data_IF_160814010843
#
_entry.id   IF_160814010843
#
_cell.length_a   1.000
_cell.length_b   1.000
_cell.length_c   1.000
_cell.angle_alpha   90.00
_cell.angle_beta   90.00
_cell.angle_gamma   90.00
#
_symmetry.space_group_name_H-M   'P 1'
#
loop_
_entity.id
_entity.type
_entity.pdbx_description
1 polymer ?
#
# COMPACT_ATOMS: atom_id res chain seq x y z
N UNK A 1 21.89 16.99 -31.98
CA UNK A 1 21.50 17.92 -31.78
C UNK A 1 20.24 17.30 -30.41
N UNK A 2 21.11 18.18 -28.97
CA UNK A 2 20.77 17.52 -27.98
C UNK A 2 18.87 18.67 -27.55
N UNK A 3 17.97 17.44 -27.81
CA UNK A 3 16.16 17.44 -27.01
C UNK A 3 16.33 18.17 -25.79
N UNK A 4 16.94 19.03 -25.61
CA UNK A 4 16.56 20.06 -24.03
C UNK A 4 15.01 19.92 -24.07
N UNK A 5 14.95 19.21 -22.47
CA UNK A 5 13.52 19.30 -22.40
C UNK A 5 12.57 20.59 -22.01
N UNK A 6 11.97 20.54 -22.63
CA UNK A 6 10.63 21.78 -22.74
C UNK A 6 10.58 22.41 -21.04
N UNK A 7 10.87 23.57 -21.13
CA UNK A 7 10.39 24.38 -19.89
C UNK A 7 9.65 24.31 -18.52
N UNK A 8 8.72 24.09 -19.25
CA UNK A 8 7.12 24.13 -19.05
C UNK A 8 7.06 22.59 -18.81
N UNK A 9 7.83 21.29 -18.82
CA UNK A 9 7.85 20.27 -18.19
C UNK A 9 8.62 20.17 -16.97
N UNK A 10 9.57 20.93 -17.36
CA UNK A 10 10.48 20.75 -15.68
C UNK A 10 10.04 21.88 -14.40
N UNK A 11 8.77 22.58 -15.06
CA UNK A 11 7.99 23.47 -14.04
C UNK A 11 7.03 22.22 -13.22
N UNK A 12 6.29 21.77 -13.96
CA UNK A 12 5.41 20.49 -13.84
C UNK A 12 5.81 19.72 -13.11
N UNK A 13 7.21 19.31 -13.21
CA UNK A 13 7.55 18.54 -12.62
C UNK A 13 8.47 19.01 -11.24
N UNK A 14 8.81 19.94 -11.09
CA UNK A 14 9.14 20.59 -9.75
C UNK A 14 7.95 20.51 -8.95
N UNK A 15 6.90 21.57 -9.29
CA UNK A 15 5.48 21.77 -8.83
C UNK A 15 4.72 19.97 -8.15
N UNK A 16 4.90 19.27 -9.07
CA UNK A 16 4.15 18.01 -8.65
C UNK A 16 5.43 17.06 -7.64
N UNK A 17 6.78 17.24 -7.65
CA UNK A 17 7.35 16.96 -6.20
C UNK A 17 7.33 17.77 -5.16
N UNK A 18 7.56 18.87 -5.31
CA UNK A 18 6.89 19.98 -4.06
C UNK A 18 5.86 19.10 -3.49
N UNK A 19 4.56 19.17 -4.39
CA UNK A 19 3.34 18.92 -3.65
C UNK A 19 3.11 17.82 -2.75
N UNK A 20 3.84 16.67 -3.74
CA UNK A 20 3.81 15.04 -2.60
C UNK A 20 4.92 15.49 -1.91
N UNK A 21 5.98 15.91 -1.66
CA UNK A 21 6.67 16.21 -0.48
C UNK A 21 6.28 16.67 0.79
N UNK A 22 5.19 17.71 0.68
CA UNK A 22 4.75 18.60 1.46
C UNK A 22 3.51 17.39 2.38
N UNK A 23 2.60 16.74 1.47
CA UNK A 23 1.16 15.86 1.40
C UNK A 23 2.40 15.03 2.34
N UNK A 24 3.40 14.02 2.39
CA UNK A 24 3.85 12.90 2.57
C UNK A 24 4.70 13.75 4.01
N UNK A 25 4.77 14.54 4.12
CA UNK A 25 5.26 15.26 5.86
C UNK A 25 4.59 15.32 6.65
N UNK A 26 3.25 15.75 6.06
CA UNK A 26 2.21 15.91 6.72
C UNK A 26 1.73 14.47 7.33
N UNK A 27 1.75 13.48 6.23
CA UNK A 27 1.20 12.28 6.76
C UNK A 27 2.31 10.90 7.33
N UNK A 28 3.44 11.96 7.45
CA UNK A 28 4.48 11.05 8.63
C UNK A 28 4.53 11.57 9.83
N UNK A 29 4.21 13.27 10.21
CA UNK A 29 4.12 13.72 11.09
C UNK A 29 2.79 13.49 11.77
N UNK A 30 1.72 13.37 11.10
CA UNK A 30 0.79 12.63 11.63
C UNK A 30 0.55 11.38 12.16
N UNK A 31 1.30 10.26 11.59
CA UNK A 31 1.48 8.82 11.62
C UNK A 31 2.25 8.83 13.11
N UNK A 32 3.62 9.55 13.65
CA UNK A 32 4.37 9.83 14.13
C UNK A 32 3.76 10.44 15.76
N UNK A 33 2.74 11.85 15.12
CA UNK A 33 2.81 12.08 16.46
C UNK A 33 1.51 12.19 17.11
N UNK A 34 0.34 11.55 15.80
CA UNK A 34 -0.74 10.82 17.01
C UNK A 34 -1.22 9.72 17.80
N UNK A 35 -0.03 8.82 17.74
CA UNK A 35 0.17 8.00 18.80
C UNK A 35 0.02 8.71 20.03
N UNK A 36 1.44 9.27 19.91
CA UNK A 36 1.83 9.96 21.08
C UNK A 36 1.16 11.21 22.25
N UNK A 37 0.67 11.53 20.80
CA UNK A 37 -0.55 13.37 21.17
C UNK A 37 -1.64 12.72 21.89
N UNK A 38 -2.13 11.83 21.20
CA UNK A 38 -3.86 11.06 21.47
C UNK A 38 -3.41 10.00 22.78
N UNK A 39 -2.16 9.46 23.20
CA UNK A 39 -2.54 8.49 24.31
C UNK A 39 -1.96 9.24 25.41
N UNK A 40 -1.14 10.54 25.28
CA UNK A 40 -0.78 11.13 26.69
C UNK A 40 -2.02 11.80 26.98
N UNK A 41 -2.72 12.51 26.43
CA UNK A 41 -3.82 13.34 25.68
C UNK A 41 -4.97 12.17 26.73
N UNK A 42 -5.21 11.28 26.16
CA UNK A 42 -5.65 10.13 26.68
C UNK A 42 -5.55 9.60 28.51
N UNK A 43 -3.94 9.79 28.67
CA UNK A 43 -4.06 9.58 30.00
C UNK A 43 -4.23 10.74 30.77
N UNK A 44 -3.80 12.02 30.65
CA UNK A 44 -4.42 12.82 31.08
C UNK A 44 -5.88 12.99 31.77
N UNK A 45 -6.86 12.80 30.87
CA UNK A 45 -8.00 12.70 31.10
C UNK A 45 -8.69 11.51 32.00
N UNK A 46 -7.75 10.08 32.22
CA UNK A 46 -7.69 8.88 33.29
C UNK A 46 -8.38 7.51 32.34
N UNK A 47 -8.29 8.25 31.03
CA UNK A 47 -8.56 6.91 29.97
C UNK A 47 -7.66 5.92 29.89
N UNK A 48 -6.87 5.39 30.58
CA UNK A 48 -5.77 4.86 30.33
C UNK A 48 -6.11 3.04 30.47
N UNK A 49 -7.45 2.51 30.14
CA UNK A 49 -7.98 1.40 29.78
C UNK A 49 -7.90 1.52 28.66
N UNK A 50 -8.18 2.75 27.64
CA UNK A 50 -8.20 2.95 26.04
C UNK A 50 -6.79 2.70 25.65
N UNK A 51 -6.02 3.48 26.25
CA UNK A 51 -4.32 3.14 26.00
C UNK A 51 -4.23 1.59 25.59
N UNK A 52 -4.82 1.05 27.00
CA UNK A 52 -4.04 -0.80 27.19
C UNK A 52 -4.56 -1.28 26.07
N UNK A 53 -5.91 -0.97 25.67
CA UNK A 53 -6.56 -1.69 24.51
C UNK A 53 -6.05 -1.21 23.16
N UNK A 54 -5.51 -0.33 23.25
CA UNK A 54 -4.76 0.38 21.63
C UNK A 54 -3.57 -0.48 21.57
N UNK A 55 -2.56 -0.67 22.47
CA UNK A 55 -1.32 -1.35 22.29
C UNK A 55 -1.35 -2.82 22.39
N UNK A 56 -2.90 -3.67 23.22
CA UNK A 56 -3.19 -5.05 22.86
C UNK A 56 -3.74 -5.36 21.76
N UNK A 57 -4.37 -4.13 20.94
CA UNK A 57 -4.54 -3.99 19.58
C UNK A 57 -3.29 -4.31 18.62
N UNK A 58 -2.79 -3.69 18.67
CA UNK A 58 -1.45 -3.37 17.74
C UNK A 58 -0.58 -4.95 18.21
N UNK A 59 -0.31 -5.14 19.04
CA UNK A 59 0.19 -6.48 19.20
C UNK A 59 -0.29 -7.96 18.44
N UNK A 60 -2.10 -7.94 19.13
CA UNK A 60 -2.95 -9.37 18.78
C UNK A 60 -3.36 -8.81 16.84
N UNK A 61 -2.99 -8.04 16.51
CA UNK A 61 -3.35 -7.51 15.06
C UNK A 61 -2.36 -8.30 13.74
N UNK A 62 -1.17 -8.70 13.64
CA UNK A 62 -0.65 -9.84 13.38
C UNK A 62 -0.87 -10.74 12.83
N UNK A 63 -1.53 -11.43 14.20
CA UNK A 63 -2.28 -12.75 14.31
C UNK A 63 -3.45 -12.71 13.66
N UNK A 64 -4.21 -11.86 13.89
CA UNK A 64 -5.92 -11.68 13.31
C UNK A 64 -5.71 -11.71 11.76
N UNK A 65 -4.41 -10.72 11.19
CA UNK A 65 -4.64 -10.29 9.85
C UNK A 65 -3.68 -11.55 9.15
N UNK A 66 -2.95 -12.30 9.44
CA UNK A 66 -2.76 -13.67 9.66
C UNK A 66 -3.87 -15.00 9.13
N UNK A 67 -4.80 -14.92 10.35
CA UNK A 67 -5.85 -16.00 10.12
C UNK A 67 -7.45 -15.03 8.58
N UNK A 68 -7.43 -13.64 8.75
CA UNK A 68 -7.95 -13.35 7.67
C UNK A 68 -7.75 -13.32 6.60
N UNK A 69 -6.19 -13.26 6.39
CA UNK A 69 -5.84 -13.35 4.95
C UNK A 69 -5.55 -14.87 4.31
N UNK A 70 -6.05 -15.82 5.24
CA UNK A 70 -5.70 -17.02 4.49
C UNK A 70 -6.64 -17.14 3.23
N UNK A 71 -7.89 -16.63 3.12
CA UNK A 71 -8.09 -16.64 2.09
C UNK A 71 -7.65 -16.04 0.58
N UNK A 72 -7.02 -14.86 0.95
CA UNK A 72 -6.27 -14.01 0.17
C UNK A 72 -4.65 -15.05 -0.55
N UNK A 73 -4.39 -15.98 0.58
CA UNK A 73 -3.21 -16.78 0.31
C UNK A 73 -3.64 -17.74 -0.53
N UNK A 74 -5.28 -18.08 -0.31
CA UNK A 74 -5.20 -19.50 -0.83
C UNK A 74 -5.71 -18.64 -2.97
N UNK A 75 -6.30 -17.55 -3.17
CA UNK A 75 -6.33 -17.29 -4.11
C UNK A 75 -4.76 -16.90 -4.89
N UNK A 76 -3.61 -16.36 -4.18
CA UNK A 76 -2.56 -16.22 -4.15
C UNK A 76 -1.63 -17.51 -4.83
N UNK A 77 -2.02 -18.26 -4.44
CA UNK A 77 -1.68 -19.73 -4.46
C UNK A 77 -2.17 -20.42 -5.79
N UNK A 78 -3.39 -19.71 -6.16
CA UNK A 78 -3.77 -20.21 -7.09
C UNK A 78 -3.83 -19.17 -8.93
N UNK A 79 -3.18 -18.06 -8.15
CA UNK A 79 -2.82 -17.04 -9.03
C UNK A 79 -1.63 -17.08 -9.71
N UNK A 80 -0.22 -17.48 -8.37
CA UNK A 80 0.80 -18.24 -8.82
C UNK A 80 0.79 -19.13 -9.76
N UNK A 81 -0.15 -20.09 -10.09
CA UNK A 81 -0.59 -21.68 -10.78
C UNK A 81 -0.57 -21.21 -12.39
N UNK A 82 -1.60 -20.23 -12.53
CA UNK A 82 -1.91 -19.37 -13.80
C UNK A 82 -0.84 -18.46 -14.50
N UNK A 83 -0.21 -17.98 -13.29
CA UNK A 83 0.79 -17.17 -14.09
C UNK A 83 2.20 -17.47 -14.47
N UNK A 84 2.19 -18.82 -13.86
CA UNK A 84 3.74 -19.71 -14.63
C UNK A 84 2.87 -20.37 -15.88
N UNK A 85 1.74 -20.93 -16.05
CA UNK A 85 1.27 -21.09 -17.55
C UNK A 85 1.05 -20.27 -18.70
N UNK A 86 1.72 -18.73 -18.16
CA UNK A 86 1.19 -17.13 -19.10
C UNK A 86 0.07 -16.91 -19.17
N UNK A 87 -1.06 -17.13 -18.72
CA UNK A 87 -2.44 -17.19 -19.21
C UNK A 87 -2.79 -15.65 -18.40
N UNK A 88 -2.30 -14.74 -18.88
CA UNK A 88 -2.67 -13.40 -18.41
C UNK A 88 -3.80 -12.68 -17.90
N UNK A 89 -4.96 -13.00 -18.78
CA UNK A 89 -6.14 -12.70 -18.50
C UNK A 89 -6.56 -13.40 -16.59
N UNK A 90 -6.22 -14.72 -16.76
CA UNK A 90 -6.63 -15.55 -15.68
C UNK A 90 -6.11 -14.97 -14.22
N UNK A 91 -4.13 -14.61 -14.60
CA UNK A 91 -3.55 -13.74 -14.13
C UNK A 91 -4.38 -12.54 -13.34
N UNK A 92 -4.73 -11.74 -14.31
CA UNK A 92 -5.12 -10.07 -13.78
C UNK A 92 -6.58 -10.42 -12.61
N UNK A 93 -7.20 -11.30 -13.83
CA UNK A 93 -8.62 -11.46 -12.45
C UNK A 93 -8.58 -12.09 -11.11
N UNK A 94 -7.62 -12.99 -11.00
CA UNK A 94 -7.27 -13.43 -9.65
C UNK A 94 -6.52 -12.60 -9.18
N UNK A 95 -5.67 -11.89 -9.83
CA UNK A 95 -5.22 -10.47 -8.86
C UNK A 95 -5.91 -9.19 -8.43
N UNK A 96 -6.96 -9.19 -9.64
CA UNK A 96 -8.14 -7.97 -9.26
C UNK A 96 -8.99 -9.04 -7.55
N UNK A 97 -9.06 -9.81 -7.78
CA UNK A 97 -9.97 -10.60 -6.96
C UNK A 97 -9.29 -10.42 -5.13
N UNK A 98 -7.87 -10.84 -5.42
CA UNK A 98 -7.06 -10.86 -4.22
C UNK A 98 -6.76 -9.35 -3.72
N UNK A 99 -7.01 -8.46 -4.38
CA UNK A 99 -6.74 -7.04 -4.08
C UNK A 99 -8.22 -6.53 -3.78
N UNK A 100 -8.96 -6.76 -4.01
CA UNK A 100 -10.34 -6.05 -3.54
C UNK A 100 -10.69 -6.69 -1.99
N UNK A 101 -10.21 -8.19 -2.27
CA UNK A 101 -10.41 -8.80 -0.86
C UNK A 101 -9.57 -7.98 0.16
N UNK A 102 -8.09 -7.97 -0.12
CA UNK A 102 -7.02 -7.36 0.82
C UNK A 102 -7.55 -6.21 0.99
N UNK A 103 -8.37 -5.13 0.42
CA UNK A 103 -8.66 -3.71 0.64
C UNK A 103 -10.06 -3.80 1.64
N UNK A 104 -10.90 -4.76 1.36
CA UNK A 104 -11.81 -5.04 1.87
C UNK A 104 -11.95 -5.02 3.22
N UNK A 105 -10.51 -6.18 3.88
CA UNK A 105 -10.05 -6.83 5.16
C UNK A 105 -9.54 -5.32 6.11
N UNK A 106 -8.50 -4.63 5.19
CA UNK A 106 -8.30 -3.44 5.31
C UNK A 106 -9.42 -2.38 5.77
N UNK A 107 -10.37 -2.02 5.03
CA UNK A 107 -11.23 -1.41 5.60
C UNK A 107 -12.07 -1.68 6.53
N UNK A 108 -12.87 -2.79 6.51
CA UNK A 108 -12.92 -3.56 7.80
C UNK A 108 -12.27 -2.94 9.33
N UNK A 109 -11.09 -3.39 9.33
CA UNK A 109 -10.06 -3.04 9.67
C UNK A 109 -10.27 -1.48 10.83
N UNK A 110 -10.42 -0.44 9.55
CA UNK A 110 -10.30 0.85 10.08
C UNK A 110 -11.83 0.86 10.13
N UNK A 111 -12.81 0.36 9.92
CA UNK A 111 -14.05 1.06 10.34
C UNK A 111 -14.34 0.60 11.62
N UNK A 112 -13.98 -0.96 12.03
CA UNK A 112 -13.73 -1.59 13.56
C UNK A 112 -13.04 -0.45 14.43
N UNK A 113 -12.05 -0.75 14.02
CA UNK A 113 -10.95 0.20 14.94
C UNK A 113 -11.32 1.52 15.24
N UNK A 114 -12.03 2.51 14.22
CA UNK A 114 -12.57 3.82 14.48
C UNK A 114 -14.04 3.53 15.11
N UNK A 115 -14.85 2.69 14.81
CA UNK A 115 -16.08 2.49 15.71
C UNK A 115 -15.71 2.16 17.58
N UNK A 116 -15.16 1.14 17.23
CA UNK A 116 -14.35 1.23 18.56
C UNK A 116 -14.23 2.04 19.66
N UNK A 117 -13.34 2.55 19.24
CA UNK A 117 -12.68 4.00 20.12
C UNK A 117 -14.02 5.25 19.68
N UNK A 118 -14.35 5.45 18.85
CA UNK A 118 -15.58 6.58 18.68
C UNK A 118 -16.43 6.14 19.84
N UNK A 119 -17.12 4.87 19.97
CA UNK A 119 -17.80 4.50 20.78
C UNK A 119 -18.15 4.73 22.41
N UNK A 120 -16.62 4.93 22.50
CA UNK A 120 -15.93 5.29 23.91
C UNK A 120 -15.62 6.63 24.31
N UNK A 121 -15.75 7.87 23.60
CA UNK A 121 -15.27 9.30 23.01
C UNK A 121 -16.93 9.88 23.71
N UNK A 122 -16.46 10.47 24.46
CA UNK A 122 -16.96 11.94 25.65
C UNK A 122 -16.80 12.66 24.88
N UNK A 123 -17.89 14.07 24.79
CA UNK A 123 -17.67 15.76 24.40
C UNK A 123 -15.81 16.27 24.49
N UNK A 124 -15.52 15.39 26.06
CA UNK A 124 -13.85 16.31 26.04
C UNK A 124 -12.75 15.30 25.73
N UNK A 125 -13.34 14.05 24.99
CA UNK A 125 -12.45 12.90 24.45
C UNK A 125 -12.30 12.65 22.96
N UNK A 126 -13.12 13.03 21.98
CA UNK A 126 -13.43 13.19 21.05
C UNK A 126 -11.95 12.94 20.17
N UNK A 127 -11.15 13.73 20.03
CA UNK A 127 -10.31 14.53 19.60
C UNK A 127 -8.97 13.45 19.93
N UNK A 128 -8.36 12.91 21.46
CA UNK A 128 -7.55 12.36 21.52
C UNK A 128 -8.12 10.91 21.07
N UNK A 129 -8.87 10.35 21.22
CA UNK A 129 -9.51 9.49 21.16
C UNK A 129 -9.40 8.93 19.19
N UNK A 130 -10.10 10.02 18.55
CA UNK A 130 -9.93 10.11 16.60
C UNK A 130 -7.65 9.80 16.52
N UNK A 131 -7.10 10.38 17.58
CA UNK A 131 -5.47 10.29 17.29
C UNK A 131 -5.62 9.19 17.55
N UNK A 132 -5.81 8.74 18.86
CA UNK A 132 -5.14 6.92 19.12
C UNK A 132 -5.56 6.10 18.45
N UNK A 133 -6.72 6.02 17.98
CA UNK A 133 -7.61 5.49 16.74
C UNK A 133 -6.71 5.09 15.50
N UNK A 134 -6.52 6.25 14.94
CA UNK A 134 -5.99 6.40 14.00
C UNK A 134 -4.32 5.47 14.14
N UNK A 135 -3.55 6.09 15.57
CA UNK A 135 -2.69 5.40 15.67
C UNK A 135 -2.50 3.84 16.03
N UNK A 136 -3.47 3.75 16.86
CA UNK A 136 -3.89 1.84 17.12
C UNK A 136 -3.85 1.25 15.43
N UNK A 137 -4.60 1.81 14.39
CA UNK A 137 -4.89 1.17 13.71
C UNK A 137 -3.81 0.96 12.45
N UNK A 138 -2.89 2.08 12.62
CA UNK A 138 -1.78 2.50 11.65
C UNK A 138 -0.84 1.52 12.10
N UNK A 139 -0.76 1.46 13.47
CA UNK A 139 0.74 1.19 13.76
C UNK A 139 1.03 -0.58 13.69
N UNK A 140 0.11 -1.57 13.39
CA UNK A 140 0.23 -2.29 12.95
C UNK A 140 0.47 -2.95 11.37
N UNK A 141 -0.22 -2.11 10.91
CA UNK A 141 -0.10 -1.83 9.22
C UNK A 141 0.88 -1.46 8.77
N UNK A 142 2.10 -0.25 9.45
CA UNK A 142 3.16 -0.01 9.39
C UNK A 142 4.10 -0.45 9.41
N UNK A 143 3.95 -1.37 10.95
CA UNK A 143 4.82 -2.68 10.98
C UNK A 143 5.18 -3.83 10.31
N UNK A 144 3.95 -4.06 9.53
CA UNK A 144 4.03 -5.36 8.45
C UNK A 144 4.62 -4.57 7.07
N UNK A 145 4.52 -3.57 6.75
CA UNK A 145 4.88 -2.81 5.65
C UNK A 145 6.17 -2.58 6.09
N UNK A 146 6.72 -2.25 6.74
CA UNK A 146 8.62 -2.58 7.25
C UNK A 146 9.07 -3.72 6.92
N UNK A 147 8.37 -5.00 7.14
CA UNK A 147 9.11 -6.41 7.15
C UNK A 147 8.86 -6.46 5.21
N UNK A 148 8.22 -6.00 4.28
CA UNK A 148 8.62 -6.16 3.17
C UNK A 148 9.37 -5.65 2.26
N UNK A 149 10.10 -6.01 1.49
CA UNK A 149 10.87 -5.62 0.71
C UNK A 149 10.12 -4.11 0.36
N UNK A 150 11.43 -2.76 -0.25
CA UNK A 150 11.36 -1.68 0.04
C UNK A 150 10.58 -1.11 -1.38
N UNK A 151 10.51 -2.03 -2.41
CA UNK A 151 10.13 -2.35 -3.87
C UNK A 151 8.72 -2.51 -3.92
N UNK A 152 7.74 -3.02 -2.82
CA UNK A 152 6.47 -3.49 -2.86
C UNK A 152 5.79 -2.45 -2.44
N UNK A 153 5.41 -1.71 -4.14
CA UNK A 153 3.91 -1.16 -4.03
C UNK A 153 2.98 -1.36 -3.73
N UNK A 154 2.76 -2.75 -3.41
CA UNK A 154 1.32 -3.43 -3.01
C UNK A 154 1.00 -3.17 -1.44
N UNK A 155 1.83 -3.31 -0.92
CA UNK A 155 1.71 -2.41 1.12
C UNK A 155 1.72 -1.40 1.09
N UNK A 156 2.94 -0.19 0.46
CA UNK A 156 3.11 0.79 0.27
C UNK A 156 1.11 1.26 0.31
N UNK A 157 0.73 0.57 -1.31
CA UNK A 157 -0.83 1.46 -1.45
C UNK A 157 -1.85 1.13 -0.50
N UNK A 158 -1.65 -0.28 -0.48
CA UNK A 158 -2.53 -0.95 1.28
C UNK A 158 -2.81 0.19 2.46
N UNK A 159 -1.39 0.62 2.85
CA UNK A 159 -1.29 1.17 3.88
C UNK A 159 -1.77 2.89 3.45
N UNK A 160 -1.84 3.55 2.40
CA UNK A 160 -2.08 4.40 2.06
C UNK A 160 -3.62 4.90 1.65
N UNK A 161 -4.19 3.46 1.19
CA UNK A 161 -5.87 3.42 0.96
C UNK A 161 -6.39 3.54 2.76
N UNK A 162 -5.92 2.72 3.78
CA UNK A 162 -5.60 2.50 5.33
C UNK A 162 -6.06 3.81 6.17
N UNK A 163 -5.40 5.06 5.53
CA UNK A 163 -5.21 6.21 6.24
C UNK A 163 -6.24 6.83 5.28
N UNK A 164 -7.07 6.83 4.07
CA UNK A 164 -7.70 7.52 3.34
C UNK A 164 -9.19 6.94 3.99
N UNK A 165 -9.23 5.73 4.15
CA UNK A 165 -10.28 4.77 4.77
C UNK A 165 -10.88 5.60 6.09
N UNK A 166 -9.54 5.75 7.15
CA UNK A 166 -9.81 6.78 8.21
C UNK A 166 -10.48 7.85 8.04
N UNK A 167 -9.59 8.73 7.12
CA UNK A 167 -10.33 10.00 7.05
C UNK A 167 -11.51 10.37 6.63
N UNK A 168 -11.85 9.08 5.65
CA UNK A 168 -13.55 9.10 4.79
C UNK A 168 -14.17 9.01 6.49
N UNK A 169 -14.04 7.98 7.29
CA UNK A 169 -14.46 7.97 8.47
C UNK A 169 -14.85 9.22 9.33
N UNK A 170 -13.36 9.75 9.76
CA UNK A 170 -13.07 10.84 10.45
C UNK A 170 -14.50 12.22 10.09
N UNK A 171 -14.26 12.13 8.07
CA UNK A 171 -15.48 13.50 8.04
C UNK A 171 -17.20 13.23 8.04
N UNK A 172 -17.20 11.22 7.77
CA UNK A 172 -18.20 11.00 7.69
C UNK A 172 -18.83 11.24 9.87
N UNK A 173 -18.01 11.21 10.78
CA UNK A 173 -18.11 11.38 12.13
C UNK A 173 -19.01 12.91 11.97
N UNK A 174 -18.07 13.93 11.26
CA UNK A 174 -18.54 15.21 12.13
C UNK A 174 -19.29 15.58 10.54
N UNK A 175 -19.68 15.25 9.48
CA UNK A 175 -20.52 15.84 8.89
C UNK A 175 -21.54 14.96 8.30
N UNK A 176 -21.51 13.63 8.42
CA UNK A 176 -22.59 12.11 8.10
C UNK A 176 -23.58 12.39 8.76
N UNK A 177 -24.43 12.96 7.81
CA UNK A 177 -26.35 12.56 8.59
C UNK A 177 -26.76 10.95 8.17
N UNK A 178 -26.05 10.22 7.22
CA UNK A 178 -26.68 8.90 6.79
C UNK A 178 -25.03 8.00 6.81
N UNK A 179 -25.31 6.58 7.31
CA UNK A 179 -24.11 5.90 6.86
C UNK A 179 -24.08 5.61 5.45
N UNK A 180 -24.65 4.97 4.50
CA UNK A 180 -24.59 4.50 3.38
C UNK A 180 -23.85 4.91 2.33
N UNK A 181 -23.77 6.63 1.89
CA UNK A 181 -22.89 7.05 1.06
C UNK A 181 -21.64 6.96 1.60
N UNK A 182 -21.00 7.30 2.67
CA UNK A 182 -19.92 7.14 2.87
C UNK A 182 -19.28 5.30 2.58
N UNK A 183 -20.05 4.74 3.13
CA UNK A 183 -19.81 3.35 2.99
C UNK A 183 -19.81 3.07 1.43
N UNK A 184 -20.38 3.87 0.12
CA UNK A 184 -20.11 3.56 -0.82
C UNK A 184 -18.73 4.51 -1.71
N UNK A 185 -18.43 5.47 -0.95
CA UNK A 185 -17.32 6.32 -0.84
C UNK A 185 -16.00 4.70 -1.05
N UNK A 186 -16.35 4.57 0.51
CA UNK A 186 -15.18 3.15 0.73
C UNK A 186 -14.94 2.37 -0.40
N UNK A 187 -16.11 2.14 -0.69
CA UNK A 187 -16.11 0.59 -1.67
C UNK A 187 -15.34 1.32 -3.32
N UNK A 188 -16.20 2.52 -3.49
CA UNK A 188 -15.61 3.12 -4.59
C UNK A 188 -13.54 3.27 -4.70
N UNK A 189 -13.44 3.97 -3.89
CA UNK A 189 -11.62 3.98 -3.48
C UNK A 189 -11.23 2.65 -3.78
N UNK A 190 -11.38 1.33 -2.71
CA UNK A 190 -11.31 0.53 -2.72
C UNK A 190 -10.91 -0.22 -3.53
N UNK A 191 -12.24 0.30 -4.50
CA UNK A 191 -12.27 -0.52 -6.11
C UNK A 191 -11.11 0.35 -7.28
N UNK A 192 -10.98 1.34 -7.09
CA UNK A 192 -9.97 2.12 -7.79
C UNK A 192 -8.67 1.84 -7.19
N UNK A 193 -8.15 1.63 -6.40
CA UNK A 193 -6.93 1.04 -5.41
C UNK A 193 -6.55 -0.21 -5.73
N UNK A 194 -7.90 -1.31 -6.57
CA UNK A 194 -7.27 -2.44 -6.57
C UNK A 194 -7.04 -2.44 -8.58
N UNK A 195 -7.92 -1.48 -9.09
CA UNK A 195 -7.53 -1.53 -10.22
C UNK A 195 -5.74 -1.12 -10.40
N UNK A 196 -5.87 -0.06 -9.46
CA UNK A 196 -4.40 0.71 -9.94
C UNK A 196 -3.27 -0.31 -9.30
N UNK A 197 -3.56 -1.17 -8.77
CA UNK A 197 -2.56 -1.87 -8.05
C UNK A 197 -2.51 -3.02 -9.60
N UNK A 198 -3.07 -3.63 -10.01
CA UNK A 198 -3.10 -4.75 -10.89
C UNK A 198 -2.62 -4.36 -12.33
N UNK A 199 -3.10 -2.39 -12.64
CA UNK A 199 -2.30 -1.89 -13.97
C UNK A 199 -0.63 -1.71 -13.63
N UNK A 200 -0.23 -1.73 -12.33
CA UNK A 200 1.34 -1.87 -12.20
C UNK A 200 1.69 -3.34 -11.81
N UNK A 201 0.95 -3.84 -11.23
CA UNK A 201 1.54 -5.41 -11.42
C UNK A 201 1.98 -5.61 -13.19
N UNK A 202 0.61 -5.50 -13.66
CA UNK A 202 0.54 -6.10 -15.26
C UNK A 202 2.15 -5.19 -15.84
N UNK A 203 2.30 -3.55 -15.50
CA UNK A 203 3.06 -2.87 -16.01
C UNK A 203 4.68 -3.67 -15.90
N UNK A 204 4.96 -4.11 -14.44
CA UNK A 204 5.82 -4.27 -13.84
C UNK A 204 5.98 -5.33 -14.70
N UNK A 205 5.35 -6.91 -14.86
CA UNK A 205 5.61 -7.83 -15.28
C UNK A 205 5.67 -7.79 -17.00
N UNK A 206 5.31 -6.82 -17.89
CA UNK A 206 5.69 -6.44 -19.02
C UNK A 206 7.35 -5.96 -19.05
N UNK A 207 7.47 -5.41 -18.19
CA UNK A 207 9.01 -4.63 -18.12
C UNK A 207 10.06 -5.87 -17.63
N UNK A 208 9.91 -7.11 -16.95
CA UNK A 208 10.69 -8.04 -16.76
C UNK A 208 10.60 -8.76 -18.14
N UNK A 209 9.44 -9.12 -18.83
CA UNK A 209 9.67 -9.46 -20.31
C UNK A 209 10.49 -9.15 -20.85
N UNK A 210 10.12 -7.73 -20.88
CA UNK A 210 11.24 -6.82 -21.51
C UNK A 210 12.66 -7.33 -21.92
N UNK A 211 12.99 -6.57 -20.40
CA UNK A 211 14.24 -7.04 -19.54
C UNK A 211 15.17 -8.43 -19.96
N UNK A 212 14.39 -9.38 -19.44
CA UNK A 212 14.73 -10.93 -20.24
C UNK A 212 15.09 -10.64 -21.60
N UNK A 213 13.83 -10.22 -22.38
CA UNK A 213 14.46 -10.97 -24.06
C UNK A 213 15.72 -9.96 -24.57
N UNK A 214 15.74 -8.73 -23.51
CA UNK A 214 17.01 -7.58 -24.29
C UNK A 214 18.49 -8.63 -23.24
N UNK A 215 18.28 -9.10 -22.23
CA UNK A 215 19.21 -10.00 -21.67
C UNK A 215 19.69 -11.20 -22.71
N UNK A 216 19.07 -11.99 -22.87
CA UNK A 216 19.13 -13.05 -23.74
C UNK A 216 19.69 -12.36 -25.31
N UNK A 217 19.28 -11.22 -26.02
CA UNK A 217 20.01 -11.32 -26.81
C UNK A 217 20.78 -10.53 -27.04
N UNK A 218 21.35 -10.19 -25.84
CA UNK A 218 23.00 -9.33 -25.55
C UNK A 218 23.88 -10.56 -25.26
N UNK A 219 23.10 -11.82 -24.43
CA UNK A 219 23.98 -12.76 -24.29
C UNK A 219 24.42 -13.69 -25.59
N UNK A 220 23.07 -13.98 -26.48
CA UNK A 220 23.80 -13.87 -28.11
C UNK A 220 24.52 -13.44 -28.98
N UNK A 221 24.70 -11.87 -28.63
CA UNK A 221 25.81 -10.88 -29.26
C UNK A 221 27.13 -11.53 -28.87
N UNK A 222 27.40 -11.33 -27.50
CA UNK A 222 28.74 -11.55 -27.20
C UNK A 222 29.23 -13.26 -27.08
N UNK A 223 28.45 -14.04 -27.25
CA UNK A 223 28.76 -15.45 -27.83
C UNK A 223 29.41 -15.59 -28.97
N UNK A 224 28.45 -14.94 -30.22
CA UNK A 224 29.27 -14.57 -31.16
C UNK A 224 30.58 -14.12 -31.42
N UNK A 225 30.89 -13.12 -31.02
CA UNK A 225 32.27 -12.23 -30.47
C UNK A 225 32.95 -12.90 -30.19
N UNK A 226 32.93 -13.96 -28.94
CA UNK A 226 34.21 -14.44 -28.73
C UNK A 226 34.14 -15.85 -29.42
N UNK A 227 32.83 -16.36 -29.91
CA UNK A 227 33.64 -17.13 -30.92
C UNK A 227 34.34 -16.94 -32.46
N UNK A 228 34.10 -15.62 -32.87
CA UNK A 228 34.73 -15.14 -33.79
C UNK A 228 36.16 -15.03 -34.11
N UNK A 229 36.66 -14.33 -32.61
CA UNK A 229 37.76 -14.26 -32.13
C UNK A 229 38.68 -15.42 -31.44
N UNK A 230 38.60 -16.77 -31.47
CA UNK A 230 38.74 -17.89 -31.20
C UNK A 230 39.16 -18.51 -32.79
N UNK A 231 39.02 -17.70 -34.04
CA UNK A 231 39.80 -18.48 -35.09
C UNK A 231 40.93 -17.59 -35.98
N UNK A 232 41.09 -16.40 -35.18
CA UNK A 232 41.96 -15.34 -35.65
C UNK A 232 43.14 -15.38 -34.71
N UNK A 233 42.97 -15.99 -33.74
CA UNK A 233 44.63 -16.42 -33.43
C UNK A 233 45.43 -17.63 -33.73
N UNK A 234 44.62 -18.74 -34.25
CA UNK A 234 45.29 -20.40 -35.13
C UNK A 234 45.89 -20.23 -36.66
N UNK A 235 45.31 -18.95 -37.34
CA UNK A 235 46.38 -18.57 -38.69
C UNK A 235 47.43 -17.59 -38.46
N UNK A 236 48.27 -17.48 -37.19
CA UNK A 236 49.34 -17.00 -37.00
C UNK A 236 50.96 -17.65 -36.23
N UNK A 237 50.65 -19.05 -37.21
CA UNK A 237 52.17 -19.81 -37.44
C UNK A 237 52.66 -20.03 -38.39
#
# INVERSE_FOLDING_TARGET
MMNRPHPLLNLAATVGTATISIIATIVIVLNFLSGIVGGIWLAILGHWGSIGIGFGLGIAMPWIWTIASLPAMGLSFVLAFFAEKGSKTFTGILGFLTSIYNNALLALWVIWVFGFFMARADSRSFIPYLLWGYSTMMAPLSYMASKEPPESMGTTLGVFFAQLCYLIWVLFFFFGKTFIPWLYAIIVVGFLFSLFAIVIAIATMVEEERMEKARLAYEDITDSYDNDNLYEDDDIS
#
